data_IF_452316112037
#
_entry.id   IF_452316112037
#
_cell.length_a   1.000
_cell.length_b   1.000
_cell.length_c   1.000
_cell.angle_alpha   90.00
_cell.angle_beta   90.00
_cell.angle_gamma   90.00
#
_symmetry.space_group_name_H-M   'P 1'
#
loop_
_entity.id
_entity.type
_entity.pdbx_description
1 polymer ?
#
# COMPACT_ATOMS: atom_id res chain seq x y z
N UNK A 1 -20.11 -20.28 -24.29
CA UNK A 1 -18.85 -20.12 -24.85
C UNK A 1 -18.38 -19.23 -23.87
N UNK A 2 -17.09 -19.94 -22.79
CA UNK A 2 -16.81 -19.50 -21.85
C UNK A 2 -16.10 -17.91 -22.27
N UNK A 3 -15.52 -18.20 -23.23
CA UNK A 3 -14.34 -17.16 -23.30
C UNK A 3 -15.25 -15.33 -23.32
N UNK A 4 -15.75 -15.23 -22.92
CA UNK A 4 -16.19 -14.05 -22.29
C UNK A 4 -15.65 -12.86 -21.08
N UNK A 5 -15.72 -11.66 -21.52
CA UNK A 5 -15.43 -10.71 -20.33
C UNK A 5 -16.53 -9.58 -20.38
N UNK A 6 -16.96 -9.43 -19.28
CA UNK A 6 -17.98 -8.17 -19.21
C UNK A 6 -17.32 -6.50 -18.80
N UNK A 7 -17.59 -5.93 -19.40
CA UNK A 7 -17.20 -4.69 -19.53
C UNK A 7 -18.44 -3.48 -18.61
N UNK A 8 -18.05 -3.02 -17.41
CA UNK A 8 -18.71 -2.48 -16.73
C UNK A 8 -19.15 -0.58 -17.67
N UNK A 9 -19.67 -0.05 -18.08
CA UNK A 9 -20.13 0.66 -18.70
C UNK A 9 -20.83 2.19 -18.15
N UNK A 10 -20.67 3.57 -18.29
CA UNK A 10 -21.58 4.68 -18.27
C UNK A 10 -21.99 5.17 -19.60
N UNK A 11 -22.81 4.78 -19.94
CA UNK A 11 -23.79 5.13 -21.31
C UNK A 11 -23.88 6.83 -21.57
N UNK A 12 -23.02 7.59 -20.85
CA UNK A 12 -23.00 9.00 -21.06
C UNK A 12 -21.64 9.39 -21.37
N UNK A 13 -21.70 11.02 -22.43
CA UNK A 13 -20.51 10.79 -22.94
C UNK A 13 -20.33 12.63 -23.09
N UNK A 14 -19.44 13.07 -22.03
CA UNK A 14 -18.84 12.43 -21.64
C UNK A 14 -19.56 12.23 -20.32
N UNK A 15 -18.94 10.49 -19.18
CA UNK A 15 -19.31 10.11 -18.64
C UNK A 15 -18.78 11.22 -17.35
N UNK A 16 -19.64 11.41 -15.83
CA UNK A 16 -19.03 12.06 -14.78
C UNK A 16 -18.22 11.01 -13.72
N UNK A 17 -17.81 11.62 -13.02
CA UNK A 17 -16.67 10.74 -12.29
C UNK A 17 -17.59 9.88 -11.47
N UNK A 18 -18.56 10.51 -10.82
CA UNK A 18 -19.98 10.07 -9.59
C UNK A 18 -20.36 9.62 -10.11
N UNK A 19 -20.64 9.13 -12.06
CA UNK A 19 -21.65 8.01 -12.29
C UNK A 19 -20.80 6.53 -12.65
N UNK A 20 -19.43 6.95 -12.40
CA UNK A 20 -18.54 5.84 -13.25
C UNK A 20 -18.73 4.81 -12.27
N UNK A 21 -19.05 4.44 -11.03
CA UNK A 21 -19.23 3.41 -10.21
C UNK A 21 -18.29 2.10 -10.48
N UNK A 22 -17.04 2.24 -10.39
CA UNK A 22 -16.01 1.24 -10.80
C UNK A 22 -16.52 0.12 -9.56
N UNK A 23 -17.03 0.60 -8.66
CA UNK A 23 -17.38 -0.81 -7.92
C UNK A 23 -18.59 -1.50 -8.19
N UNK A 24 -18.87 -1.63 -9.22
CA UNK A 24 -19.91 -2.41 -10.21
C UNK A 24 -19.04 -3.71 -10.43
N UNK A 25 -17.56 -3.84 -10.94
CA UNK A 25 -16.70 -4.83 -11.04
C UNK A 25 -16.60 -6.10 -10.21
N UNK A 26 -16.68 -5.44 -8.65
CA UNK A 26 -16.78 -6.83 -7.88
C UNK A 26 -18.45 -7.57 -7.94
N UNK A 27 -18.92 -6.13 -7.95
CA UNK A 27 -20.45 -7.08 -8.18
C UNK A 27 -20.45 -8.18 -9.64
N UNK A 28 -20.28 -8.02 -10.47
CA UNK A 28 -20.15 -8.66 -11.89
C UNK A 28 -19.23 -9.58 -11.51
N UNK A 29 -18.33 -9.90 -11.38
CA UNK A 29 -17.08 -10.60 -10.93
C UNK A 29 -17.81 -11.66 -10.02
N UNK A 30 -18.53 -11.01 -9.02
CA UNK A 30 -18.90 -12.35 -8.17
C UNK A 30 -19.92 -12.98 -8.73
N UNK A 31 -21.19 -12.27 -9.25
CA UNK A 31 -22.34 -12.85 -10.07
C UNK A 31 -22.30 -13.84 -11.11
N UNK A 32 -21.08 -13.40 -11.78
CA UNK A 32 -21.04 -13.91 -13.03
C UNK A 32 -19.14 -15.16 -13.38
N UNK A 33 -18.90 -15.04 -12.53
CA UNK A 33 -17.71 -15.74 -12.34
C UNK A 33 -16.82 -15.35 -13.21
N UNK A 34 -16.70 -14.35 -14.31
CA UNK A 34 -15.78 -14.04 -15.46
C UNK A 34 -14.96 -13.44 -15.45
N UNK A 35 -14.16 -12.68 -16.20
CA UNK A 35 -13.12 -11.88 -16.23
C UNK A 35 -14.10 -10.78 -16.06
N UNK A 36 -13.79 -9.58 -15.81
CA UNK A 36 -14.36 -8.45 -16.13
C UNK A 36 -13.54 -7.20 -16.66
N UNK A 37 -14.07 -5.83 -17.16
CA UNK A 37 -13.41 -5.34 -17.83
C UNK A 37 -13.98 -3.68 -17.73
N UNK A 38 -13.62 -2.66 -18.05
CA UNK A 38 -14.29 -1.19 -17.98
C UNK A 38 -14.43 -0.22 -19.03
N UNK A 39 -15.47 -0.25 -19.71
CA UNK A 39 -15.83 0.30 -21.11
C UNK A 39 -15.88 2.46 -20.71
N UNK A 40 -15.09 2.95 -20.65
CA UNK A 40 -15.26 4.28 -20.47
C UNK A 40 -14.93 5.32 -21.06
N UNK A 41 -15.75 6.26 -20.47
CA UNK A 41 -16.39 7.27 -21.51
C UNK A 41 -16.51 8.85 -20.58
N UNK A 42 -15.35 8.49 -19.26
CA UNK A 42 -15.01 9.94 -18.35
C UNK A 42 -13.80 10.61 -19.10
N UNK A 43 -13.60 12.16 -18.60
CA UNK A 43 -12.14 12.77 -18.78
C UNK A 43 -11.34 12.13 -18.33
N UNK A 44 -10.06 11.82 -18.74
CA UNK A 44 -8.53 11.76 -17.75
C UNK A 44 -8.69 10.47 -18.01
N UNK A 45 -7.54 9.31 -16.85
CA UNK A 45 -7.33 8.45 -16.75
C UNK A 45 -7.59 7.92 -15.75
N UNK A 46 -8.52 8.83 -14.84
CA UNK A 46 -8.86 8.31 -13.33
C UNK A 46 -9.63 7.16 -13.49
N UNK A 47 -10.53 6.88 -14.07
CA UNK A 47 -11.59 6.28 -13.74
C UNK A 47 -10.63 4.52 -14.25
N UNK A 48 -10.10 4.89 -15.71
CA UNK A 48 -9.32 3.25 -16.30
C UNK A 48 -7.97 2.80 -14.62
N UNK A 49 -7.33 3.64 -13.47
CA UNK A 49 -6.81 3.34 -13.01
C UNK A 49 -7.32 2.77 -11.94
N UNK A 50 -8.40 3.44 -11.40
CA UNK A 50 -9.60 3.22 -10.59
C UNK A 50 -10.20 1.22 -10.68
N UNK A 51 -10.59 1.37 -11.98
CA UNK A 51 -11.12 0.46 -12.18
C UNK A 51 -9.94 -1.08 -12.53
N UNK A 52 -8.47 -0.64 -13.08
CA UNK A 52 -7.62 -1.47 -12.64
C UNK A 52 -7.70 -2.19 -11.40
N UNK A 53 -7.41 -1.02 -10.11
CA UNK A 53 -7.18 -1.22 -8.67
C UNK A 53 -8.12 -2.12 -9.00
N UNK A 54 -9.32 -1.74 -9.18
CA UNK A 54 -10.45 -3.15 -9.10
C UNK A 54 -10.56 -4.26 -9.13
N UNK A 55 -9.59 -4.47 -10.36
CA UNK A 55 -9.09 -6.00 -10.97
C UNK A 55 -10.19 -5.86 -12.26
N UNK A 56 -10.31 -4.77 -13.06
CA UNK A 56 -10.53 -4.72 -13.95
C UNK A 56 -9.27 -5.38 -15.15
N UNK A 57 -9.05 -6.28 -15.95
CA UNK A 57 -8.25 -7.08 -17.15
C UNK A 57 -8.53 -6.51 -18.54
N UNK A 58 -9.64 -5.92 -18.56
CA UNK A 58 -9.61 -4.78 -20.00
C UNK A 58 -9.74 -3.98 -19.78
N UNK A 59 -9.36 -2.38 -20.56
CA UNK A 59 -9.96 -0.98 -20.32
C UNK A 59 -10.27 -0.78 -21.75
N UNK A 60 -11.29 -0.57 -21.71
CA UNK A 60 -11.32 0.35 -23.12
C UNK A 60 -11.64 1.92 -23.37
N UNK A 61 -11.06 2.85 -24.03
CA UNK A 61 -10.89 3.84 -23.78
C UNK A 61 -11.36 4.68 -25.32
N UNK A 62 -11.92 5.36 -25.47
CA UNK A 62 -11.97 6.45 -27.02
C UNK A 62 -10.67 6.78 -27.04
N UNK A 63 -10.39 7.17 -28.18
CA UNK A 63 -8.80 7.90 -28.66
C UNK A 63 -8.98 8.82 -30.16
N UNK A 64 -8.65 10.19 -30.44
CA UNK A 64 -8.54 10.60 -31.50
C UNK A 64 -7.27 11.13 -31.69
N UNK A 65 -7.30 11.89 -32.79
CA UNK A 65 -5.74 12.23 -33.29
C UNK A 65 -5.50 14.00 -32.79
N UNK A 66 -7.26 14.13 -32.81
CA UNK A 66 -7.53 15.92 -32.64
C UNK A 66 -8.79 15.92 -31.72
N UNK A 67 -9.59 16.16 -30.66
CA UNK A 67 -10.52 16.50 -30.26
C UNK A 67 -11.60 17.84 -30.44
N UNK A 68 -10.77 18.79 -31.88
CA UNK A 68 -11.68 19.73 -32.05
C UNK A 68 -12.06 19.02 -33.71
N UNK A 69 -11.35 17.83 -34.29
CA UNK A 69 -12.12 17.52 -35.51
C UNK A 69 -13.60 16.89 -34.97
N UNK A 70 -14.78 17.42 -36.64
CA UNK A 70 -15.88 17.46 -36.33
C UNK A 70 -16.13 15.75 -36.64
N UNK A 71 -17.49 15.24 -35.29
CA UNK A 71 -17.86 14.13 -35.22
C UNK A 71 -17.92 14.03 -33.47
N UNK A 72 -19.07 13.11 -33.18
CA UNK A 72 -19.94 12.65 -31.58
C UNK A 72 -18.58 12.57 -30.47
N UNK A 73 -17.60 11.69 -31.20
CA UNK A 73 -16.63 11.25 -30.29
C UNK A 73 -15.66 11.98 -30.06
N UNK A 74 -15.01 12.62 -31.07
CA UNK A 74 -13.46 13.86 -31.03
C UNK A 74 -13.76 14.67 -29.45
N UNK A 75 -14.83 14.74 -29.34
CA UNK A 75 -14.40 16.02 -27.99
C UNK A 75 -14.11 15.46 -26.23
N UNK A 76 -14.46 14.00 -26.54
CA UNK A 76 -14.39 13.66 -25.02
C UNK A 76 -13.21 12.99 -25.37
N UNK A 77 -13.14 11.52 -26.05
CA UNK A 77 -11.64 11.05 -27.14
C UNK A 77 -10.59 11.77 -25.74
N UNK A 78 -9.60 10.57 -25.78
CA UNK A 78 -7.98 11.18 -25.44
C UNK A 78 -7.62 10.92 -26.54
N UNK A 79 -6.40 12.12 -26.75
CA UNK A 79 -5.18 12.13 -27.70
C UNK A 79 -4.37 11.30 -27.56
N UNK A 80 -3.76 10.93 -28.70
CA UNK A 80 -2.43 9.81 -28.38
C UNK A 80 -1.52 10.36 -27.34
N UNK A 81 -0.99 11.34 -27.41
CA UNK A 81 -0.51 11.46 -25.89
C UNK A 81 -0.92 11.01 -24.04
N UNK A 82 -2.06 11.68 -24.36
CA UNK A 82 -2.85 11.25 -23.78
C UNK A 82 -3.40 9.66 -22.88
N UNK A 83 -3.63 8.97 -24.07
CA UNK A 83 -4.05 7.48 -24.07
C UNK A 83 -2.41 6.71 -23.97
N UNK A 84 -1.33 7.32 -24.40
CA UNK A 84 0.06 6.88 -24.23
C UNK A 84 0.45 6.96 -22.29
N UNK A 85 -0.07 8.21 -22.15
CA UNK A 85 0.27 8.26 -20.70
C UNK A 85 -0.57 7.47 -19.98
N UNK A 86 -1.83 7.08 -20.22
CA UNK A 86 -2.99 6.04 -19.38
C UNK A 86 -2.28 4.65 -19.08
N UNK A 87 -1.87 4.35 -20.55
CA UNK A 87 -1.55 3.07 -20.70
C UNK A 87 -0.12 2.84 -19.66
N UNK A 88 0.77 3.45 -19.86
CA UNK A 88 1.70 3.87 -18.85
C UNK A 88 1.50 3.69 -17.71
N UNK A 89 0.56 4.37 -16.86
CA UNK A 89 0.05 4.64 -15.99
C UNK A 89 -0.83 3.12 -14.80
N UNK A 90 -1.30 2.91 -16.02
CA UNK A 90 -2.15 1.69 -15.78
C UNK A 90 -1.20 -0.06 -15.75
N UNK A 91 -0.17 0.55 -16.68
CA UNK A 91 0.67 -0.61 -16.63
C UNK A 91 1.50 -0.66 -15.05
N UNK A 92 2.15 0.53 -14.86
CA UNK A 92 2.85 0.70 -13.21
C UNK A 92 1.46 0.48 -12.13
N UNK A 93 0.17 0.70 -12.18
CA UNK A 93 -0.64 0.29 -11.54
C UNK A 93 -1.17 -0.71 -11.11
N UNK A 94 -0.71 -1.78 -12.10
CA UNK A 94 -0.97 -3.43 -12.27
C UNK A 94 0.31 -3.88 -11.39
N UNK A 95 1.72 -3.39 -11.82
CA UNK A 95 2.82 -3.90 -11.24
C UNK A 95 3.10 -3.18 -9.71
N UNK A 96 2.32 -2.16 -8.88
CA UNK A 96 2.13 -1.67 -7.59
C UNK A 96 1.46 -1.88 -6.91
N UNK A 97 -0.07 -2.89 -7.48
CA UNK A 97 -1.22 -3.51 -7.16
C UNK A 97 -0.40 -4.48 -5.96
N UNK A 98 0.70 -5.22 -6.39
CA UNK A 98 0.95 -6.72 -5.56
C UNK A 98 0.12 -8.00 -5.29
N UNK A 99 0.70 -8.89 -4.21
CA UNK A 99 -0.32 -9.83 -3.90
C UNK A 99 -0.90 -9.93 -2.22
N UNK A 100 -1.15 -8.61 -1.40
CA UNK A 100 -1.64 -7.94 -0.67
C UNK A 100 -0.95 -9.01 0.53
N UNK A 101 0.28 -9.90 0.37
CA UNK A 101 1.11 -10.69 1.40
C UNK A 101 2.25 -9.10 1.75
N UNK A 102 1.70 -8.74 3.36
CA UNK A 102 2.99 -7.86 3.84
C UNK A 102 4.08 -8.70 4.25
N UNK A 103 5.41 -8.36 3.75
CA UNK A 103 6.59 -9.12 4.01
C UNK A 103 7.22 -8.10 4.55
N UNK A 104 8.40 -8.32 5.13
CA UNK A 104 9.52 -7.34 4.90
C UNK A 104 10.20 -7.31 3.75
N UNK A 105 10.32 -6.51 3.14
CA UNK A 105 11.32 -5.96 1.53
C UNK A 105 12.74 -6.26 2.11
N UNK A 106 13.20 -6.64 0.81
CA UNK A 106 15.12 -7.23 0.90
C UNK A 106 15.56 -5.59 1.19
N UNK A 107 15.04 -4.31 0.84
CA UNK A 107 15.15 -3.18 0.91
C UNK A 107 14.94 -2.57 2.38
N UNK A 108 14.19 -3.34 2.60
CA UNK A 108 13.61 -2.88 3.91
C UNK A 108 14.82 -3.70 4.88
N UNK A 109 15.04 -4.49 5.03
CA UNK A 109 16.33 -5.42 5.88
C UNK A 109 17.42 -4.34 6.30
N UNK A 110 18.17 -3.49 5.58
CA UNK A 110 19.10 -2.84 6.47
C UNK A 110 18.44 -1.80 7.15
N UNK A 111 17.50 -0.90 6.86
CA UNK A 111 16.88 0.15 7.61
C UNK A 111 16.44 -0.19 8.65
N UNK A 112 15.33 -1.56 8.26
CA UNK A 112 14.72 -2.32 9.60
C UNK A 112 15.60 -2.05 10.57
N UNK A 113 16.41 -2.42 11.47
CA UNK A 113 17.30 -2.41 12.60
C UNK A 113 17.85 -0.78 13.27
N UNK A 114 18.04 -0.22 12.14
CA UNK A 114 18.08 1.08 12.34
C UNK A 114 16.94 1.82 12.59
N UNK A 115 15.92 1.86 11.77
CA UNK A 115 14.45 2.50 12.52
C UNK A 115 13.48 1.70 13.59
N UNK A 116 13.66 0.36 13.89
CA UNK A 116 12.74 0.12 14.72
C UNK A 116 13.27 0.35 16.23
N UNK A 117 13.33 0.38 17.15
CA UNK A 117 13.23 0.61 18.77
C UNK A 117 13.64 -0.64 19.37
N UNK A 118 14.79 -0.73 20.13
CA UNK A 118 15.01 -1.73 21.41
C UNK A 118 14.99 -0.88 22.44
N UNK A 119 14.94 -1.95 23.59
CA UNK A 119 14.84 -1.51 24.82
C UNK A 119 16.58 -0.94 25.19
N UNK A 120 16.29 -0.01 26.24
CA UNK A 120 17.32 0.76 26.74
C UNK A 120 17.64 1.56 27.86
N UNK A 121 18.18 1.44 29.00
CA UNK A 121 18.39 2.02 30.27
C UNK A 121 18.20 3.39 30.00
N UNK A 122 17.09 4.33 30.61
CA UNK A 122 16.59 5.10 30.39
C UNK A 122 17.58 6.39 31.73
N UNK A 123 18.51 5.97 32.81
CA UNK A 123 19.19 5.57 33.32
C UNK A 123 19.93 4.99 33.90
N UNK A 124 21.03 4.86 35.13
CA UNK A 124 22.09 4.05 35.69
C UNK A 124 20.91 3.09 36.25
N UNK A 125 21.31 2.25 36.15
CA UNK A 125 20.47 1.14 37.25
C UNK A 125 21.79 0.16 38.09
N UNK A 126 22.00 0.08 38.75
CA UNK A 126 22.79 -0.83 39.64
C UNK A 126 22.71 -1.83 40.22
N UNK A 127 23.59 -2.85 39.99
CA UNK A 127 23.07 -3.99 40.58
C UNK A 127 22.47 -4.47 41.38
N UNK A 128 21.33 -5.35 41.57
CA UNK A 128 20.46 -6.08 42.34
C UNK A 128 19.20 -5.15 42.68
N UNK A 129 19.31 -3.94 41.19
CA UNK A 129 17.77 -3.47 41.77
C UNK A 129 16.67 -4.01 40.61
N UNK A 130 15.55 -3.48 41.34
CA UNK A 130 14.04 -4.07 40.57
C UNK A 130 14.04 -3.25 39.55
N UNK A 131 13.51 -3.97 38.52
CA UNK A 131 13.60 -2.95 37.11
C UNK A 131 12.00 -2.68 37.12
N UNK A 132 11.99 -1.29 37.06
CA UNK A 132 10.55 -0.60 36.91
C UNK A 132 10.27 -0.12 34.94
N UNK A 133 9.24 0.42 35.02
CA UNK A 133 8.96 0.63 33.92
C UNK A 133 9.69 2.54 33.53
N UNK A 134 9.89 3.38 34.62
CA UNK A 134 10.46 4.49 34.53
C UNK A 134 12.60 4.43 34.15
N UNK A 135 12.58 3.06 34.54
CA UNK A 135 14.06 2.90 34.21
C UNK A 135 14.29 2.59 33.08
N UNK A 136 13.56 2.66 31.44
CA UNK A 136 13.43 1.94 30.44
C UNK A 136 12.82 3.22 29.49
N UNK A 137 13.61 3.04 28.29
CA UNK A 137 13.38 3.71 27.25
C UNK A 137 13.33 2.49 26.20
N UNK A 138 12.49 3.11 25.09
CA UNK A 138 12.26 2.52 23.46
C UNK A 138 12.83 3.37 23.06
N UNK A 139 14.40 3.38 22.32
CA UNK A 139 14.87 3.77 21.75
C UNK A 139 15.51 3.29 20.09
N UNK A 140 16.12 3.92 19.19
CA UNK A 140 16.33 3.72 17.99
C UNK A 140 17.89 4.07 18.42
N UNK A 141 18.94 2.87 18.08
CA UNK A 141 18.45 2.05 16.87
C UNK A 141 17.67 0.55 17.19
N UNK A 142 17.36 -0.80 17.23
CA UNK A 142 17.21 -1.74 17.56
C UNK A 142 18.35 -2.57 18.08
N UNK A 143 19.62 -2.30 19.12
CA UNK A 143 20.57 -3.11 19.28
C UNK A 143 19.60 -3.77 20.66
N UNK A 144 19.37 -2.97 21.76
CA UNK A 144 19.12 -3.83 22.69
C UNK A 144 17.64 -4.63 22.38
N UNK A 145 17.36 -5.36 23.13
CA UNK A 145 15.77 -6.27 23.81
C UNK A 145 14.52 -5.44 22.72
N UNK A 146 14.27 -6.27 21.61
CA UNK A 146 12.67 -6.04 21.26
C UNK A 146 11.62 -5.31 22.42
N UNK A 147 10.64 -4.08 22.18
CA UNK A 147 10.07 -3.70 22.90
C UNK A 147 9.39 -4.32 23.69
N UNK A 148 8.62 -5.50 23.02
CA UNK A 148 7.45 -6.48 23.22
C UNK A 148 8.35 -7.11 24.51
N UNK A 149 9.50 -7.47 24.36
CA UNK A 149 10.64 -8.11 25.91
C UNK A 149 9.65 -7.19 26.96
N UNK A 150 9.44 -6.06 27.05
CA UNK A 150 9.50 -5.14 28.33
C UNK A 150 8.55 -5.77 29.17
N UNK A 151 7.59 -6.55 29.41
CA UNK A 151 6.65 -7.09 30.60
C UNK A 151 7.33 -8.44 31.04
N UNK A 152 8.04 -8.82 30.22
CA UNK A 152 9.30 -10.07 30.49
C UNK A 152 10.90 -9.87 31.74
N UNK A 153 11.14 -8.22 31.24
CA UNK A 153 12.12 -7.96 31.97
C UNK A 153 11.47 -6.63 33.60
N UNK A 154 10.65 -6.27 33.54
CA UNK A 154 9.75 -5.75 34.72
C UNK A 154 9.85 -6.62 36.06
N UNK A 155 10.24 -5.77 37.03
CA UNK A 155 10.07 -6.74 38.57
C UNK A 155 11.40 -8.09 38.57
N UNK A 156 12.61 -7.93 37.73
CA UNK A 156 13.42 -8.53 37.75
C UNK A 156 14.33 -8.29 38.10
N UNK A 157 15.61 -8.64 38.68
CA UNK A 157 16.99 -8.06 39.37
C UNK A 157 17.78 -7.72 38.78
N UNK A 158 18.71 -6.61 38.59
CA UNK A 158 19.83 -6.34 37.56
C UNK A 158 20.83 -6.89 38.03
N UNK A 159 21.67 -7.98 36.90
CA UNK A 159 22.49 -9.00 37.70
C UNK A 159 24.10 -7.80 37.57
N UNK A 160 24.06 -7.08 37.09
CA UNK A 160 24.75 -6.47 36.96
C UNK A 160 24.73 -4.81 36.92
N UNK A 161 25.39 -3.92 37.04
CA UNK A 161 25.40 -2.51 36.48
C UNK A 161 25.07 -2.12 35.47
N UNK A 162 23.81 -1.53 34.94
CA UNK A 162 23.73 -1.16 33.35
C UNK A 162 23.68 0.06 33.78
N UNK A 163 24.83 0.70 32.55
CA UNK A 163 24.77 2.39 31.94
C UNK A 163 23.58 2.71 31.69
N UNK A 164 23.59 4.49 31.80
CA UNK A 164 22.28 5.01 31.31
C UNK A 164 22.70 5.15 29.73
N UNK A 165 21.82 4.67 28.45
CA UNK A 165 21.50 4.53 27.18
C UNK A 165 22.48 3.42 26.60
N UNK A 166 22.90 2.29 27.45
CA UNK A 166 23.38 0.96 27.36
C UNK A 166 21.96 -0.23 26.75
N UNK A 167 21.88 -0.66 25.60
CA UNK A 167 21.15 -1.44 25.16
C UNK A 167 20.71 -2.58 25.90
N UNK A 168 19.61 -2.83 26.43
CA UNK A 168 19.52 -3.76 27.43
C UNK A 168 19.07 -5.06 26.66
N UNK A 169 20.08 -6.34 27.20
CA UNK A 169 20.03 -7.99 26.80
C UNK A 169 19.53 -8.21 27.87
N UNK A 170 19.68 -10.07 28.08
CA UNK A 170 19.02 -10.68 28.68
C UNK A 170 20.03 -10.81 29.60
N UNK A 171 21.09 -11.02 29.57
CA UNK A 171 22.32 -10.78 30.73
C UNK A 171 22.33 -10.07 32.05
N UNK A 172 21.56 -8.75 31.37
CA UNK A 172 21.27 -7.90 32.41
C UNK A 172 20.37 -7.77 33.62
N UNK A 173 19.87 -9.45 33.24
CA UNK A 173 18.32 -9.88 34.03
C UNK A 173 18.91 -11.51 34.66
#
# INVERSE_FOLDING_TARGET
NPRLVLLQCVANYPAAWEDANVAVLDTLRAAFGCPVGYSDHSPGALVPLLAVARGACVIEKHITFDRFLPGPDHAFAMEAPEFASMAKQIRAASAAMGDGVKILLPGERNIAPLARRGLYAARHIPRGTVISRDMIAALRPAKGLEPAALPKILGRKARRNIAQHEPLSWDCF
#
